data_IF_709142097806
#
_entry.id   IF_709142097806
#
_cell.length_a   1.000
_cell.length_b   1.000
_cell.length_c   1.000
_cell.angle_alpha   90.00
_cell.angle_beta   90.00
_cell.angle_gamma   90.00
#
_symmetry.space_group_name_H-M   'P 1'
#
loop_
_entity.id
_entity.type
_entity.pdbx_description
1 polymer ?
#
# COMPACT_ATOMS: atom_id res chain seq x y z
N UNK A 1 -3.48 22.48 62.55
CA UNK A 1 -3.92 23.40 61.37
C UNK A 1 -5.28 22.72 60.51
N UNK A 2 -6.03 23.10 60.82
CA UNK A 2 -7.23 23.50 59.71
C UNK A 2 -8.00 22.38 59.24
N UNK A 3 -8.86 21.87 59.26
CA UNK A 3 -9.87 20.75 58.36
C UNK A 3 -10.36 21.54 56.91
N UNK A 4 -10.83 20.70 56.05
CA UNK A 4 -11.55 20.25 54.97
C UNK A 4 -11.59 21.82 54.59
N UNK A 5 -11.39 21.31 52.79
CA UNK A 5 -13.17 21.84 52.27
C UNK A 5 -12.70 21.20 50.64
N UNK A 6 -13.55 20.48 49.83
CA UNK A 6 -13.74 19.96 48.41
C UNK A 6 -14.12 21.38 48.29
N UNK A 7 -14.21 22.20 47.42
CA UNK A 7 -14.85 23.13 46.93
C UNK A 7 -14.25 23.61 45.70
N UNK A 8 -15.20 23.60 44.41
CA UNK A 8 -14.97 23.61 42.65
C UNK A 8 -14.18 24.44 42.36
N UNK A 9 -13.34 24.99 41.60
CA UNK A 9 -13.42 26.04 40.53
C UNK A 9 -13.02 25.43 39.56
N UNK A 10 -14.41 24.94 38.59
CA UNK A 10 -14.57 25.29 37.52
C UNK A 10 -13.86 26.15 36.76
N UNK A 11 -13.12 26.49 36.55
CA UNK A 11 -12.50 27.80 35.57
C UNK A 11 -12.01 27.02 34.32
N UNK A 12 -13.20 27.00 33.26
CA UNK A 12 -13.47 27.05 31.76
C UNK A 12 -11.93 26.21 30.93
N UNK A 13 -12.33 25.18 30.79
CA UNK A 13 -11.16 24.38 29.71
C UNK A 13 -12.49 24.51 28.29
N UNK A 14 -11.98 24.30 26.96
CA UNK A 14 -10.86 24.79 26.39
C UNK A 14 -10.83 26.15 25.71
N UNK A 15 -9.84 26.42 25.38
CA UNK A 15 -9.75 27.46 23.80
C UNK A 15 -9.58 26.37 22.56
N UNK A 16 -10.86 25.47 22.40
CA UNK A 16 -10.36 24.82 21.12
C UNK A 16 -10.82 25.44 19.77
N UNK A 17 -9.53 25.84 19.19
CA UNK A 17 -9.42 26.01 17.97
C UNK A 17 -8.78 24.45 17.52
N UNK A 18 -9.31 23.92 17.55
CA UNK A 18 -8.78 22.70 16.45
C UNK A 18 -8.76 22.64 15.38
N UNK A 19 -7.96 23.65 13.97
CA UNK A 19 -7.68 23.77 13.09
C UNK A 19 -7.94 21.82 13.02
N UNK A 20 -8.58 21.75 12.22
CA UNK A 20 -8.66 20.43 11.41
C UNK A 20 -7.26 20.57 10.60
N UNK A 21 -6.04 20.33 10.47
CA UNK A 21 -5.14 20.20 9.70
C UNK A 21 -5.76 18.96 8.81
N UNK A 22 -6.34 19.10 7.75
CA UNK A 22 -7.03 17.81 6.72
C UNK A 22 -5.37 17.41 6.46
N UNK A 23 -5.19 16.60 7.25
CA UNK A 23 -3.89 16.22 6.34
C UNK A 23 -4.70 15.10 5.27
N UNK A 24 -4.59 15.64 4.52
CA UNK A 24 -5.08 14.96 2.70
C UNK A 24 -3.48 14.05 2.55
N UNK A 25 -3.81 12.71 2.80
CA UNK A 25 -2.90 11.70 3.10
C UNK A 25 -3.29 10.99 2.05
N UNK A 26 -2.19 10.40 0.84
CA UNK A 26 -2.39 9.22 0.24
C UNK A 26 -3.48 8.04 0.15
N UNK A 27 -3.57 7.36 -0.58
CA UNK A 27 -4.55 6.30 0.17
C UNK A 27 -4.36 5.11 -0.63
N UNK A 28 -3.18 3.82 -0.42
CA UNK A 28 -3.07 2.65 -0.67
C UNK A 28 -4.33 2.21 -1.59
N UNK A 29 -3.53 1.63 -2.64
CA UNK A 29 -4.68 1.32 -3.72
C UNK A 29 -4.26 -0.24 -4.13
N UNK A 30 -3.39 -0.38 -3.75
CA UNK A 30 -2.68 -2.18 -4.11
C UNK A 30 -0.99 -1.98 -4.46
N UNK A 31 -0.49 -3.36 -4.35
CA UNK A 31 0.46 -3.73 -5.28
C UNK A 31 0.17 -4.39 -6.39
N UNK A 32 0.97 -3.70 -7.49
CA UNK A 32 0.80 -4.31 -8.82
C UNK A 32 2.19 -4.69 -9.12
N UNK A 33 2.33 -5.95 -10.31
CA UNK A 33 3.31 -6.26 -11.23
C UNK A 33 3.26 -5.59 -12.31
N UNK A 34 2.85 -4.28 -12.53
CA UNK A 34 2.84 -3.74 -13.86
C UNK A 34 2.88 -2.21 -13.26
N UNK A 35 3.51 -1.29 -13.84
CA UNK A 35 3.72 -0.20 -13.69
C UNK A 35 2.69 1.19 -14.40
N UNK A 36 1.61 0.19 -15.40
CA UNK A 36 0.92 1.03 -16.05
C UNK A 36 1.47 2.15 -16.85
N UNK A 37 0.60 3.19 -17.48
CA UNK A 37 1.06 4.62 -17.85
C UNK A 37 1.80 5.26 -16.73
N UNK A 38 2.77 4.72 -15.76
CA UNK A 38 3.23 6.03 -14.84
C UNK A 38 4.72 6.20 -15.11
N UNK A 39 5.01 7.63 -15.13
CA UNK A 39 5.95 8.27 -15.54
C UNK A 39 7.19 7.70 -14.48
N UNK A 40 8.33 7.30 -13.90
CA UNK A 40 9.60 7.43 -13.49
C UNK A 40 9.84 8.88 -13.10
N UNK A 41 10.26 9.21 -11.74
CA UNK A 41 10.56 10.47 -11.77
C UNK A 41 12.38 10.42 -11.12
N UNK A 42 12.05 9.39 -11.64
CA UNK A 42 13.87 9.16 -10.71
C UNK A 42 13.80 8.16 -9.72
N UNK A 43 15.11 7.78 -8.80
CA UNK A 43 15.47 7.50 -7.51
C UNK A 43 16.01 8.58 -6.68
N UNK A 44 15.69 8.25 -5.46
CA UNK A 44 15.73 9.29 -4.33
C UNK A 44 16.36 8.85 -3.28
N UNK A 45 17.64 9.08 -2.48
CA UNK A 45 18.08 8.38 -1.14
C UNK A 45 17.00 8.71 -0.08
N UNK A 46 16.42 9.60 0.07
CA UNK A 46 15.23 9.91 0.96
C UNK A 46 13.72 9.55 0.52
N UNK A 47 13.73 8.61 -0.42
CA UNK A 47 12.50 8.33 -1.02
C UNK A 47 11.35 8.68 0.41
N UNK A 48 10.00 8.62 0.19
CA UNK A 48 9.11 8.38 1.08
C UNK A 48 7.45 8.62 0.57
N UNK A 49 6.46 7.86 1.23
CA UNK A 49 5.28 8.12 0.30
C UNK A 49 5.12 9.88 0.17
N UNK A 50 5.50 10.50 1.64
CA UNK A 50 4.69 11.91 1.70
C UNK A 50 6.08 12.43 0.68
N UNK A 51 6.87 12.25 0.12
CA UNK A 51 7.66 13.22 -1.08
C UNK A 51 7.23 12.47 -2.50
N UNK A 52 7.41 11.42 -2.49
CA UNK A 52 6.31 10.92 -3.71
C UNK A 52 4.87 11.71 -4.19
N UNK A 53 4.18 11.74 -3.15
CA UNK A 53 3.45 12.18 -2.96
C UNK A 53 2.94 13.49 -3.04
N UNK A 54 4.26 14.15 -3.13
CA UNK A 54 4.07 15.83 -3.00
C UNK A 54 5.01 15.80 -4.53
N UNK A 55 5.73 15.25 -5.07
CA UNK A 55 5.82 15.20 -6.47
C UNK A 55 5.13 14.82 -7.44
N UNK A 56 4.23 13.86 -7.36
CA UNK A 56 3.14 13.65 -8.32
C UNK A 56 1.77 15.04 -8.13
N UNK A 57 2.15 15.12 -6.57
CA UNK A 57 1.01 16.36 -6.76
C UNK A 57 1.45 17.64 -7.29
N UNK A 58 2.77 17.50 -7.60
CA UNK A 58 2.88 19.00 -8.50
C UNK A 58 2.73 18.61 -10.12
N UNK A 59 2.79 17.30 -10.65
CA UNK A 59 2.52 17.35 -11.92
C UNK A 59 1.52 16.96 -12.11
N UNK A 60 0.06 17.16 -11.46
CA UNK A 60 -0.93 17.11 -11.50
C UNK A 60 -1.41 15.76 -12.13
N UNK A 61 -1.39 14.54 -10.89
CA UNK A 61 -1.31 13.32 -11.38
C UNK A 61 -2.36 12.95 -10.21
N UNK A 62 -3.37 12.05 -10.48
CA UNK A 62 -4.42 11.71 -9.35
C UNK A 62 -3.57 10.20 -8.59
N UNK A 63 -2.43 10.03 -9.33
CA UNK A 63 -2.27 8.05 -9.07
C UNK A 63 -0.69 8.46 -8.80
N UNK A 64 0.04 7.86 -7.78
CA UNK A 64 1.46 7.53 -7.77
C UNK A 64 1.52 6.47 -7.08
N UNK A 65 3.02 5.91 -7.60
CA UNK A 65 3.33 4.39 -7.39
C UNK A 65 4.92 4.31 -6.57
N UNK A 66 5.23 3.62 -5.47
CA UNK A 66 6.75 3.48 -4.95
C UNK A 66 6.94 2.42 -5.48
N UNK A 67 8.94 1.94 -6.11
CA UNK A 67 9.29 1.07 -6.38
C UNK A 67 10.86 0.83 -5.78
N UNK A 68 11.04 -0.15 -5.58
CA UNK A 68 12.57 -0.91 -5.31
C UNK A 68 12.68 0.26 -4.61
N UNK A 69 11.95 0.35 -3.45
CA UNK A 69 12.57 1.23 -2.16
C UNK A 69 13.16 2.49 -2.36
N UNK A 70 13.29 3.13 -3.61
CA UNK A 70 13.48 4.61 -3.63
C UNK A 70 13.33 5.29 -4.83
N UNK A 71 12.62 4.58 -5.97
CA UNK A 71 12.03 5.25 -6.88
C UNK A 71 10.39 5.73 -7.00
N UNK A 72 10.01 6.90 -7.56
CA UNK A 72 9.01 7.42 -7.70
C UNK A 72 8.29 7.34 -8.47
N UNK A 73 7.08 7.10 -8.94
CA UNK A 73 5.99 7.07 -10.13
C UNK A 73 4.84 7.66 -9.95
N UNK A 74 5.05 8.62 -11.42
CA UNK A 74 3.28 9.50 -11.33
C UNK A 74 2.25 8.67 -12.43
N UNK A 75 0.88 8.58 -11.76
CA UNK A 75 0.55 8.23 -12.96
C UNK A 75 -1.05 8.75 -12.92
N UNK A 76 -1.80 8.70 -14.30
CA UNK A 76 -2.99 9.14 -14.40
C UNK A 76 -4.46 8.38 -14.09
N UNK A 77 -3.93 7.17 -14.78
CA UNK A 77 -4.39 5.51 -14.61
C UNK A 77 -4.08 4.40 -13.94
N UNK A 78 -4.77 3.36 -13.13
CA UNK A 78 -4.02 2.58 -12.44
C UNK A 78 -3.98 1.22 -13.34
N UNK A 79 -2.85 0.60 -12.80
CA UNK A 79 -2.79 -0.69 -13.91
C UNK A 79 -3.74 -1.52 -13.86
N UNK A 80 -3.87 -2.28 -14.60
CA UNK A 80 -4.66 -3.34 -15.12
C UNK A 80 -5.14 -4.40 -13.75
N UNK A 81 -6.13 -4.51 -13.45
CA UNK A 81 -6.81 -5.30 -12.58
C UNK A 81 -5.82 -6.78 -12.59
N UNK A 82 -5.61 -7.39 -13.51
CA UNK A 82 -5.26 -8.52 -13.88
C UNK A 82 -3.33 -8.65 -13.53
N UNK A 83 -3.00 -7.81 -12.78
CA UNK A 83 -1.30 -7.04 -12.57
C UNK A 83 -1.44 -7.04 -10.74
N UNK A 84 -2.72 -7.21 -10.22
CA UNK A 84 -2.85 -6.76 -8.64
C UNK A 84 -2.19 -8.49 -8.14
N UNK A 85 -1.61 -7.88 -7.24
CA UNK A 85 -0.86 -8.83 -6.58
C UNK A 85 -1.16 -9.29 -4.65
N UNK A 86 -0.60 -9.77 -3.82
CA UNK A 86 -0.54 -9.51 -2.60
C UNK A 86 0.15 -8.24 -1.98
N UNK A 87 -0.15 -7.85 -0.99
CA UNK A 87 0.51 -6.79 -0.04
C UNK A 87 1.72 -6.80 0.05
N UNK A 88 2.19 -7.93 0.20
CA UNK A 88 3.50 -9.31 0.88
C UNK A 88 4.55 -8.95 -0.48
N UNK A 89 4.28 -8.45 -1.76
CA UNK A 89 5.09 -8.17 -2.78
C UNK A 89 5.44 -7.06 -2.56
N UNK A 90 4.92 -6.02 -1.76
CA UNK A 90 5.06 -4.89 -2.10
C UNK A 90 6.15 -4.42 -0.68
N UNK A 91 6.52 -5.11 0.18
CA UNK A 91 7.09 -4.79 1.30
C UNK A 91 8.42 -4.34 1.61
N UNK A 92 9.03 -3.79 0.69
CA UNK A 92 10.07 -3.04 0.58
C UNK A 92 10.11 -1.52 1.45
N UNK A 93 10.67 -1.65 2.03
CA UNK A 93 10.89 -0.02 3.04
C UNK A 93 10.81 1.14 2.10
N UNK A 94 10.76 1.79 2.12
CA UNK A 94 11.59 3.09 1.95
C UNK A 94 12.24 3.29 2.64
N UNK A 95 13.35 4.10 1.43
CA UNK A 95 15.17 4.26 1.71
C UNK A 95 14.94 5.56 2.70
N UNK A 96 14.49 6.57 2.80
CA UNK A 96 14.21 7.80 3.60
C UNK A 96 13.18 7.48 4.85
N UNK A 97 12.07 6.55 4.50
CA UNK A 97 11.05 6.28 5.56
C UNK A 97 10.86 4.96 5.87
N UNK A 98 11.41 4.24 6.36
CA UNK A 98 11.03 3.06 7.13
C UNK A 98 9.86 2.43 7.05
N UNK A 99 8.69 3.32 7.79
CA UNK A 99 7.73 2.54 7.88
C UNK A 99 6.66 3.13 6.57
N UNK A 100 6.92 3.41 5.46
CA UNK A 100 6.50 3.33 4.27
C UNK A 100 6.78 1.83 3.79
N UNK A 101 6.11 1.78 2.51
CA UNK A 101 5.89 0.66 1.98
C UNK A 101 6.06 1.11 0.34
N UNK A 102 7.56 0.31 -0.41
CA UNK A 102 8.20 1.10 -1.38
C UNK A 102 8.00 0.43 -2.68
N UNK A 103 7.22 -1.23 -2.67
CA UNK A 103 6.68 -1.75 -3.53
C UNK A 103 8.02 -3.06 -3.21
N UNK A 104 8.63 -3.41 -4.20
CA UNK A 104 9.77 -4.18 -4.43
C UNK A 104 10.12 -4.17 -5.68
N UNK A 105 11.46 -4.81 -6.08
CA UNK A 105 12.51 -4.88 -7.12
C UNK A 105 11.23 -5.54 -8.68
N UNK A 106 9.84 -5.63 -8.20
CA UNK A 106 9.03 -6.22 -9.13
C UNK A 106 7.62 -6.29 -9.21
N UNK A 107 7.35 -5.26 -8.06
CA UNK A 107 5.87 -4.25 -7.94
C UNK A 107 6.10 -3.31 -7.17
N UNK A 108 5.25 -2.78 -7.75
CA UNK A 108 4.54 -0.81 -7.39
C UNK A 108 3.57 -0.94 -6.43
N UNK A 109 4.18 -0.36 -5.23
CA UNK A 109 2.81 0.02 -4.56
C UNK A 109 2.47 1.46 -4.76
N UNK A 110 1.34 1.18 -5.02
CA UNK A 110 0.16 2.11 -6.24
C UNK A 110 -0.76 3.33 -5.07
N UNK A 111 -0.88 4.01 -5.13
CA UNK A 111 -1.12 5.09 -3.92
C UNK A 111 -2.22 6.16 -4.99
N UNK A 112 -3.78 6.61 -4.17
CA UNK A 112 -4.39 7.65 -4.99
C UNK A 112 -3.53 8.53 -3.79
N UNK A 113 -3.78 9.97 -4.80
CA UNK A 113 -3.55 11.31 -4.07
C UNK A 113 -5.40 11.61 -3.86
N UNK A 114 -5.33 12.70 -2.87
CA UNK A 114 -6.12 13.31 -2.36
C UNK A 114 -6.36 14.59 -3.66
N UNK A 115 -7.32 14.86 -4.32
CA UNK A 115 -7.99 15.71 -5.08
C UNK A 115 -7.46 16.77 -3.94
N UNK A 116 -6.62 17.65 -4.80
CA UNK A 116 -6.02 19.03 -4.40
C UNK A 116 -7.15 19.85 -4.64
N UNK A 117 -8.36 20.11 -3.66
CA UNK A 117 -9.87 20.84 -3.66
C UNK A 117 -10.04 22.27 -3.68
N UNK A 118 -8.70 22.57 -4.24
CA UNK A 118 -8.44 24.54 -4.30
C UNK A 118 -9.17 24.69 -5.52
N UNK A 119 -9.56 23.99 -6.23
CA UNK A 119 -10.34 24.00 -7.35
C UNK A 119 -11.25 23.04 -7.79
N UNK A 120 -11.48 22.48 -6.55
CA UNK A 120 -13.47 22.03 -6.99
C UNK A 120 -14.25 21.82 -5.63
N UNK A 121 -13.94 23.27 -5.14
CA UNK A 121 -15.27 23.52 -4.22
C UNK A 121 -16.80 24.17 -5.19
N UNK A 122 -16.91 24.00 -6.53
CA UNK A 122 -18.25 24.43 -6.66
C UNK A 122 -19.02 23.47 -7.66
N UNK A 123 -19.41 22.23 -7.07
CA UNK A 123 -20.42 21.09 -7.49
C UNK A 123 -20.84 20.09 -6.94
N UNK A 124 -21.47 20.39 -6.39
CA UNK A 124 -22.85 18.81 -5.74
C UNK A 124 -21.90 18.30 -4.57
N UNK A 125 -21.90 18.87 -3.70
CA UNK A 125 -22.42 18.45 -2.57
C UNK A 125 -24.07 18.57 -2.25
N UNK A 126 -24.53 18.09 -2.82
CA UNK A 126 -26.14 17.69 -2.60
C UNK A 126 -26.62 16.16 -2.56
N UNK A 127 -26.46 15.24 -1.20
CA UNK A 127 -27.22 14.33 -1.27
C UNK A 127 -27.77 13.74 0.17
N UNK A 128 -28.87 14.70 0.73
CA UNK A 128 -29.55 14.57 1.67
C UNK A 128 -29.69 13.28 1.93
N UNK A 129 -28.92 12.51 3.62
CA UNK A 129 -29.36 11.28 3.91
C UNK A 129 -30.79 11.46 4.07
N UNK A 130 -31.01 9.92 3.71
CA UNK A 130 -32.64 9.57 4.55
C UNK A 130 -32.15 8.06 4.79
N UNK A 131 -32.45 7.44 5.75
CA UNK A 131 -31.52 6.13 6.28
C UNK A 131 -33.29 5.56 6.63
N UNK A 132 -32.88 4.01 6.85
CA UNK A 132 -33.42 3.23 7.93
C UNK A 132 -35.20 2.36 7.25
N UNK A 133 -35.18 1.11 6.91
CA UNK A 133 -35.73 0.39 7.73
C UNK A 133 -35.64 -1.21 7.26
N UNK A 134 -35.37 -1.39 8.43
CA UNK A 134 -35.49 -3.47 8.41
C UNK A 134 -36.92 -3.46 9.10
N UNK A 135 -37.23 -4.75 9.18
CA UNK A 135 -36.97 -6.15 9.32
C UNK A 135 -38.18 -7.20 8.47
N UNK A 136 -37.82 -8.33 8.17
CA UNK A 136 -38.52 -9.47 7.95
C UNK A 136 -37.59 -10.98 7.90
N UNK A 137 -38.49 -11.32 9.18
CA UNK A 137 -37.19 -12.90 9.18
C UNK A 137 -38.47 -13.64 8.08
N UNK A 138 -38.07 -14.85 8.10
CA UNK A 138 -38.73 -16.29 8.67
C UNK A 138 -37.71 -17.14 7.69
N UNK A 139 -37.43 -18.05 7.85
CA UNK A 139 -37.38 -19.78 8.15
C UNK A 139 -37.59 -20.55 6.88
N UNK A 140 -37.03 -21.51 5.94
CA UNK A 140 -36.65 -22.60 6.98
C UNK A 140 -36.13 -23.63 6.14
N UNK A 141 -34.97 -24.45 7.26
CA UNK A 141 -34.57 -25.35 6.43
C UNK A 141 -34.53 -26.81 5.34
N UNK A 142 -33.87 -27.33 4.84
CA UNK A 142 -33.25 -28.78 4.89
C UNK A 142 -32.42 -28.83 3.45
N UNK A 143 -31.25 -29.28 3.91
CA UNK A 143 -30.38 -30.99 4.20
C UNK A 143 -30.89 -31.86 3.25
N UNK A 144 -29.60 -31.98 2.43
CA UNK A 144 -29.34 -33.49 1.49
C UNK A 144 -27.72 -33.67 1.37
N UNK A 145 -27.70 -34.90 2.22
CA UNK A 145 -26.14 -35.60 2.30
C UNK A 145 -25.93 -36.09 0.52
N UNK A 146 -24.55 -36.08 0.91
CA UNK A 146 -23.04 -37.25 0.02
C UNK A 146 -22.45 -36.33 -0.59
N UNK A 147 -21.34 -37.02 -0.15
CA UNK A 147 -20.85 -38.53 0.23
C UNK A 147 -19.78 -38.66 -0.87
N UNK A 148 -18.35 -39.39 0.22
CA UNK A 148 -17.47 -40.24 -0.67
C UNK A 148 -16.15 -38.98 -0.42
N UNK A 149 -14.80 -38.59 0.00
CA UNK A 149 -14.15 -39.75 0.60
C UNK A 149 -13.39 -40.39 -0.32
N UNK A 150 -12.16 -40.78 -0.62
CA UNK A 150 -10.85 -41.05 -0.76
C UNK A 150 -9.67 -40.80 -1.27
N UNK A 151 -8.27 -40.36 -0.71
CA UNK A 151 -7.45 -41.05 -0.26
C UNK A 151 -6.65 -41.43 -1.52
N UNK A 152 -5.24 -41.77 -2.13
CA UNK A 152 -4.12 -41.29 -1.21
C UNK A 152 -2.96 -41.02 -1.89
N UNK A 153 -1.68 -40.88 -0.92
CA UNK A 153 -0.52 -41.18 -0.71
C UNK A 153 0.69 -40.96 -2.04
N UNK A 154 1.42 -39.84 -2.42
CA UNK A 154 2.85 -40.40 -1.17
C UNK A 154 3.88 -41.60 -2.43
N UNK A 155 5.20 -40.90 -2.65
CA UNK A 155 6.15 -41.38 -2.72
C UNK A 155 7.75 -40.79 -2.68
N UNK A 156 8.45 -40.81 -1.90
CA UNK A 156 10.07 -40.56 -1.75
C UNK A 156 10.37 -41.02 -2.56
N UNK A 157 11.77 -40.30 -3.09
CA UNK A 157 12.64 -40.77 -3.86
C UNK A 157 14.10 -39.98 -4.23
N UNK A 158 15.19 -40.95 -2.87
CA UNK A 158 16.18 -40.41 -2.30
C UNK A 158 17.54 -40.31 -3.69
N UNK A 159 17.98 -39.67 -4.07
CA UNK A 159 19.83 -39.30 -4.73
C UNK A 159 20.36 -40.90 -5.41
N UNK A 160 21.03 -40.63 -6.27
CA UNK A 160 22.36 -40.67 -5.85
C UNK A 160 23.33 -39.45 -7.15
N UNK A 161 24.21 -39.33 -6.56
CA UNK A 161 25.89 -38.54 -6.73
C UNK A 161 26.23 -39.05 -8.21
N UNK A 162 26.62 -37.53 -8.69
CA UNK A 162 28.09 -38.12 -9.77
C UNK A 162 28.50 -36.49 -9.77
N UNK A 163 29.78 -37.03 -8.89
CA UNK A 163 30.56 -36.12 -9.19
C UNK A 163 31.49 -35.75 -10.61
N UNK A 164 31.52 -34.57 -11.41
CA UNK A 164 32.35 -34.26 -12.17
C UNK A 164 33.53 -32.91 -12.07
N UNK A 165 35.04 -33.18 -11.80
CA UNK A 165 36.08 -32.47 -11.20
C UNK A 165 36.23 -31.22 -12.45
N UNK A 166 36.63 -29.65 -11.29
CA UNK A 166 37.80 -29.07 -11.73
C UNK A 166 37.92 -28.94 -13.66
N UNK A 167 37.95 -27.50 -13.67
CA UNK A 167 39.41 -26.70 -14.47
C UNK A 167 39.22 -25.07 -14.04
N UNK A 168 39.81 -24.74 -13.53
CA UNK A 168 40.70 -23.65 -12.97
C UNK A 168 41.09 -22.88 -14.68
N UNK A 169 40.62 -21.93 -15.60
CA UNK A 169 41.06 -21.20 -16.26
C UNK A 169 41.17 -19.63 -15.47
N UNK A 170 42.43 -19.50 -15.35
CA UNK A 170 43.20 -18.33 -15.24
C UNK A 170 43.04 -17.23 -16.25
N UNK A 171 41.55 -16.53 -16.46
CA UNK A 171 41.87 -15.54 -17.61
C UNK A 171 42.80 -14.50 -17.55
N UNK A 172 43.46 -14.32 -18.49
CA UNK A 172 44.74 -13.48 -18.84
C UNK A 172 44.69 -12.37 -19.11
N UNK A 173 44.67 -11.32 -18.30
CA UNK A 173 44.81 -9.79 -19.08
C UNK A 173 45.83 -9.30 -20.16
N UNK A 174 45.81 -9.48 -21.48
CA UNK A 174 46.69 -8.56 -22.49
C UNK A 174 46.48 -7.01 -22.05
N UNK A 175 47.81 -7.09 -21.47
CA UNK A 175 48.37 -5.81 -21.80
C UNK A 175 48.85 -5.51 -23.16
N UNK A 176 48.25 -4.15 -23.51
CA UNK A 176 48.46 -3.84 -24.79
C UNK A 176 48.92 -2.02 -24.75
N UNK A 177 49.65 -1.40 -24.72
CA UNK A 177 51.05 -0.86 -24.85
C UNK A 177 50.11 0.75 -24.60
#
# INVERSE_FOLDING_TARGET
>A
MKLFSVSAAYLAIPLALIVSAQTETATQVGCYADSANFQNKGSYTYQSLGYCAKLCGKAKTPYMALHDGTECWCGTSLPDKSSLQSDDKCNTTCSGWPEDKCGSDKAWSVYQLPANAKEASEFASTSTSLASATPGSNSTASATKSGSASQSASSAGATPTTSTSAATRRFKLPFFL
#
